data_IF_486096835032
#
_entry.id   IF_486096835032
#
_cell.length_a   1.000
_cell.length_b   1.000
_cell.length_c   1.000
_cell.angle_alpha   90.00
_cell.angle_beta   90.00
_cell.angle_gamma   90.00
#
_symmetry.space_group_name_H-M   'P 1'
#
loop_
_entity.id
_entity.type
_entity.pdbx_description
1 polymer ?
#
# COMPACT_ATOMS: atom_id res chain seq x y z
N UNK A 1 29.98 49.24 33.97
CA UNK A 1 29.49 47.88 33.77
C UNK A 1 27.90 48.24 34.21
N UNK A 2 27.04 48.23 33.95
CA UNK A 2 25.83 48.07 34.18
C UNK A 2 25.37 46.85 34.48
N UNK A 3 24.13 46.93 35.71
CA UNK A 3 23.49 45.73 36.17
C UNK A 3 22.39 44.90 35.30
N UNK A 4 22.41 43.81 36.09
CA UNK A 4 21.66 43.03 35.86
C UNK A 4 20.12 43.59 36.18
N UNK A 5 19.27 43.98 35.50
CA UNK A 5 17.64 43.82 36.07
C UNK A 5 16.55 43.10 35.65
N UNK A 6 16.63 42.42 36.73
CA UNK A 6 14.65 41.25 36.07
C UNK A 6 13.61 42.36 35.72
N UNK A 7 13.50 41.95 34.42
CA UNK A 7 11.85 42.73 33.86
C UNK A 7 11.24 41.43 34.18
N UNK A 8 10.20 41.48 34.99
CA UNK A 8 9.29 40.43 34.58
C UNK A 8 8.27 40.84 33.73
N UNK A 9 8.12 40.30 32.89
CA UNK A 9 6.93 40.23 31.90
C UNK A 9 5.66 40.48 32.67
N UNK A 10 4.73 41.14 32.68
CA UNK A 10 3.65 41.59 32.78
C UNK A 10 2.90 40.65 32.17
N UNK A 11 2.12 39.93 33.34
CA UNK A 11 0.60 39.31 32.45
C UNK A 11 -0.06 39.47 31.04
N UNK A 12 -0.03 40.54 30.35
CA UNK A 12 -0.24 41.09 29.06
C UNK A 12 0.49 40.50 28.26
N UNK A 13 2.16 40.54 27.86
CA UNK A 13 2.38 39.94 26.58
C UNK A 13 2.43 38.62 26.59
N UNK A 14 2.36 37.76 27.93
CA UNK A 14 2.07 36.54 27.35
C UNK A 14 0.67 35.77 26.72
N UNK A 15 0.05 36.61 27.14
CA UNK A 15 -1.41 36.48 26.61
C UNK A 15 -1.40 36.70 25.19
N UNK A 16 -0.76 37.64 24.37
CA UNK A 16 -0.85 38.11 22.92
C UNK A 16 0.22 37.02 21.93
N UNK A 17 1.18 36.47 22.66
CA UNK A 17 2.20 35.22 21.76
C UNK A 17 1.40 33.86 22.07
N UNK A 18 0.39 33.95 23.42
CA UNK A 18 -0.37 32.33 23.23
C UNK A 18 -1.52 32.61 22.58
N UNK A 19 -2.02 33.75 21.98
CA UNK A 19 -3.03 33.84 21.07
C UNK A 19 -2.38 33.87 19.41
N UNK A 20 -1.18 33.81 19.31
CA UNK A 20 -0.53 33.63 17.91
C UNK A 20 -0.45 32.35 17.44
N UNK A 21 -0.16 31.36 19.01
CA UNK A 21 -0.08 30.50 18.93
C UNK A 21 -1.08 29.35 18.37
N UNK A 22 -2.27 29.60 18.97
CA UNK A 22 -3.60 29.45 19.17
C UNK A 22 -4.26 29.65 17.94
N UNK A 23 -3.86 30.63 17.04
CA UNK A 23 -4.84 30.37 15.55
C UNK A 23 -3.82 29.73 14.74
N UNK A 24 -2.63 29.56 14.92
CA UNK A 24 -1.91 28.38 14.16
C UNK A 24 -2.36 27.02 14.35
N UNK A 25 -3.30 26.12 15.53
CA UNK A 25 -3.58 25.52 15.46
C UNK A 25 -4.94 25.23 14.88
N UNK A 26 -5.59 26.35 15.20
CA UNK A 26 -7.20 26.00 14.69
C UNK A 26 -7.43 25.63 12.93
N UNK A 27 -5.98 26.45 12.71
CA UNK A 27 -6.20 26.17 10.87
C UNK A 27 -5.81 25.01 10.99
N UNK A 28 -4.43 24.10 11.30
CA UNK A 28 -4.26 22.73 11.24
C UNK A 28 -5.08 21.74 11.46
N UNK A 29 -6.15 21.99 12.83
CA UNK A 29 -6.97 20.77 12.76
C UNK A 29 -7.51 20.72 11.75
N UNK A 30 -8.33 21.90 10.87
CA UNK A 30 -9.47 21.95 9.76
C UNK A 30 -8.42 21.24 8.13
N UNK A 31 -7.36 21.14 8.16
CA UNK A 31 -6.86 20.45 7.17
C UNK A 31 -7.10 18.57 7.76
N UNK A 32 -7.14 17.71 8.85
CA UNK A 32 -7.51 16.31 8.71
C UNK A 32 -8.39 16.07 8.66
N UNK A 33 -9.61 16.72 8.13
CA UNK A 33 -10.47 15.69 7.55
C UNK A 33 -9.94 15.43 6.45
N UNK A 34 -9.03 14.03 6.59
CA UNK A 34 -8.98 12.94 5.25
C UNK A 34 -9.70 13.33 4.26
N UNK A 35 -9.95 13.83 2.70
CA UNK A 35 -10.04 13.83 1.96
C UNK A 35 -10.68 12.49 1.56
N UNK A 36 -11.26 11.63 2.53
CA UNK A 36 -11.68 9.97 2.39
C UNK A 36 -13.08 10.31 1.16
N UNK A 37 -12.41 10.44 -0.34
CA UNK A 37 -12.56 10.39 -1.54
C UNK A 37 -12.95 8.74 -1.37
N UNK A 38 -13.36 7.63 -1.43
CA UNK A 38 -13.00 6.44 -2.14
C UNK A 38 -13.15 5.90 -3.12
N UNK A 39 -11.87 5.35 -3.32
CA UNK A 39 -11.23 4.63 -4.40
C UNK A 39 -12.69 3.94 -5.33
N UNK A 40 -12.63 4.25 -6.51
CA UNK A 40 -14.12 4.17 -7.25
C UNK A 40 -13.88 2.61 -7.87
N UNK A 41 -12.50 2.08 -8.16
CA UNK A 41 -12.09 1.00 -8.56
C UNK A 41 -11.47 -0.35 -7.48
N UNK A 42 -10.99 0.49 -6.37
CA UNK A 42 -11.28 -0.54 -5.34
C UNK A 42 -11.27 -0.23 -3.98
N UNK A 43 -12.67 -0.65 -3.34
CA UNK A 43 -12.73 -0.11 -1.94
C UNK A 43 -12.15 -0.76 -0.87
N UNK A 44 -10.85 -0.08 -0.29
CA UNK A 44 -10.34 0.05 0.81
C UNK A 44 -10.97 0.73 2.05
N UNK A 45 -11.86 -0.02 2.48
CA UNK A 45 -13.13 0.23 3.35
C UNK A 45 -12.08 0.05 4.80
N UNK A 46 -11.51 1.42 5.29
CA UNK A 46 -11.54 0.82 6.74
C UNK A 46 -12.55 0.21 7.87
N UNK A 47 -12.42 -0.67 8.00
CA UNK A 47 -13.67 -1.61 9.48
C UNK A 47 -12.17 -1.37 10.55
N UNK A 48 -13.00 -1.21 11.44
CA UNK A 48 -12.71 -0.94 12.63
C UNK A 48 -11.34 -2.09 12.86
N UNK A 49 -11.61 -3.24 12.59
CA UNK A 49 -10.96 -4.34 12.22
C UNK A 49 -10.20 -4.09 11.04
N UNK A 50 -8.65 -4.11 10.80
CA UNK A 50 -7.41 -3.91 10.17
C UNK A 50 -7.13 -5.04 9.01
N UNK A 51 -8.44 -5.06 8.47
CA UNK A 51 -8.16 -5.37 6.99
C UNK A 51 -8.38 -4.93 5.89
N UNK A 52 -6.96 -4.56 5.07
CA UNK A 52 -6.50 -4.20 3.87
C UNK A 52 -7.64 -5.04 2.50
N UNK A 53 -8.81 -5.03 2.43
CA UNK A 53 -9.54 -5.48 1.80
C UNK A 53 -9.78 -5.00 0.09
N UNK A 54 -9.95 -5.48 -1.02
CA UNK A 54 -9.34 -5.30 -2.28
C UNK A 54 -10.57 -5.62 -2.83
N UNK A 55 -11.69 -4.72 -3.70
CA UNK A 55 -12.78 -5.35 -4.03
C UNK A 55 -12.29 -4.84 -5.83
N UNK A 56 -12.43 -6.10 -6.55
CA UNK A 56 -11.88 -6.52 -7.63
C UNK A 56 -13.23 -6.74 -8.62
N UNK A 57 -13.06 -6.20 -9.75
CA UNK A 57 -14.29 -6.68 -10.92
C UNK A 57 -14.26 -8.09 -11.29
N UNK A 58 -14.98 -8.81 -10.98
CA UNK A 58 -15.65 -10.38 -11.11
C UNK A 58 -15.37 -11.10 -12.30
N UNK A 59 -14.82 -10.56 -13.41
CA UNK A 59 -13.80 -11.13 -14.82
C UNK A 59 -12.42 -11.26 -14.15
N UNK A 60 -11.85 -10.04 -13.36
CA UNK A 60 -10.25 -10.16 -12.87
C UNK A 60 -10.02 -10.91 -12.24
N UNK A 61 -11.36 -11.33 -11.15
CA UNK A 61 -11.38 -12.19 -9.71
C UNK A 61 -11.35 -13.62 -10.41
N UNK A 62 -12.75 -13.86 -11.27
CA UNK A 62 -12.46 -15.15 -12.02
C UNK A 62 -11.16 -15.36 -12.72
N UNK A 63 -10.08 -14.66 -13.52
CA UNK A 63 -9.03 -14.77 -13.80
C UNK A 63 -7.91 -15.55 -13.48
N UNK A 64 -7.61 -14.39 -12.20
CA UNK A 64 -6.60 -14.79 -11.19
C UNK A 64 -6.56 -15.84 -10.70
N UNK A 65 -8.01 -16.14 -10.18
CA UNK A 65 -8.68 -17.41 -9.31
C UNK A 65 -8.20 -18.59 -10.37
N UNK A 66 -8.62 -18.74 -11.61
CA UNK A 66 -8.33 -19.52 -12.76
C UNK A 66 -6.69 -20.21 -12.93
N UNK A 67 -6.09 -18.78 -12.96
CA UNK A 67 -4.45 -18.82 -12.97
C UNK A 67 -4.19 -19.85 -11.97
N UNK A 68 -4.17 -18.97 -10.72
CA UNK A 68 -4.28 -19.60 -9.30
C UNK A 68 -3.95 -20.96 -9.55
N UNK A 69 -5.75 -21.62 -9.79
CA UNK A 69 -5.70 -23.16 -9.50
C UNK A 69 -4.65 -24.14 -10.98
N UNK A 70 -4.20 -23.31 -11.64
CA UNK A 70 -3.44 -24.00 -12.99
C UNK A 70 -1.89 -24.10 -11.88
N UNK A 71 -1.30 -22.81 -11.52
CA UNK A 71 0.05 -23.09 -10.58
C UNK A 71 0.06 -23.93 -9.41
N UNK A 72 -1.52 -24.10 -8.91
CA UNK A 72 -1.57 -25.14 -7.73
C UNK A 72 -1.07 -26.10 -8.43
N UNK A 73 -1.96 -26.16 -9.57
CA UNK A 73 -2.00 -28.10 -10.17
C UNK A 73 -0.37 -28.26 -10.77
N UNK A 74 0.62 -27.27 -11.02
CA UNK A 74 2.02 -27.34 -11.60
C UNK A 74 2.48 -27.75 -10.23
N UNK A 75 2.65 -26.81 -9.22
CA UNK A 75 2.74 -27.39 -7.87
C UNK A 75 2.69 -28.59 -7.77
N UNK A 76 1.81 -29.48 -7.88
CA UNK A 76 1.32 -30.83 -7.30
C UNK A 76 2.29 -31.52 -8.45
N UNK A 77 2.15 -31.20 -9.85
CA UNK A 77 2.91 -31.77 -10.48
C UNK A 77 4.44 -32.23 -10.58
N UNK A 78 4.98 -31.21 -9.80
CA UNK A 78 6.16 -31.02 -9.66
C UNK A 78 6.72 -31.93 -7.89
N UNK A 79 6.05 -31.94 -7.23
CA UNK A 79 5.75 -33.02 -5.94
C UNK A 79 5.76 -34.06 -6.07
N UNK A 80 4.50 -34.81 -7.45
CA UNK A 80 5.00 -36.20 -7.49
C UNK A 80 5.91 -36.00 -8.93
N UNK A 81 6.19 -35.65 -9.26
CA UNK A 81 7.91 -35.87 -10.01
C UNK A 81 9.14 -35.74 -9.03
N UNK A 82 8.93 -34.95 -7.66
CA UNK A 82 10.13 -35.69 -6.75
C UNK A 82 9.98 -36.71 -6.14
N UNK A 83 8.28 -37.54 -6.06
CA UNK A 83 8.00 -38.70 -5.57
C UNK A 83 8.83 -39.66 -6.47
N UNK A 84 8.56 -39.57 -7.55
CA UNK A 84 9.25 -40.43 -8.25
C UNK A 84 10.51 -40.55 -8.83
N UNK A 85 11.24 -39.76 -8.06
CA UNK A 85 12.74 -39.75 -8.36
C UNK A 85 13.03 -39.05 -10.24
N UNK A 86 12.21 -38.72 -10.86
CA UNK A 86 12.29 -38.31 -11.97
C UNK A 86 13.73 -36.98 -12.23
N UNK A 87 14.22 -36.76 -12.66
CA UNK A 87 15.53 -36.18 -13.44
C UNK A 87 15.67 -34.76 -12.95
N UNK A 88 16.42 -33.84 -12.48
CA UNK A 88 16.41 -32.97 -12.08
C UNK A 88 15.91 -31.68 -12.96
N UNK A 89 16.83 -31.69 -14.17
CA UNK A 89 15.87 -30.78 -15.03
C UNK A 89 14.98 -30.95 -15.28
N UNK A 90 14.17 -31.50 -15.87
CA UNK A 90 12.68 -31.90 -15.69
C UNK A 90 12.13 -31.11 -14.86
N UNK A 91 12.23 -31.25 -13.28
CA UNK A 91 11.94 -31.18 -11.92
C UNK A 91 11.97 -29.13 -12.08
N UNK A 92 13.48 -28.89 -12.69
CA UNK A 92 13.99 -27.71 -12.84
C UNK A 92 12.85 -26.81 -13.60
N UNK A 93 12.73 -27.54 -15.07
CA UNK A 93 11.98 -26.78 -16.12
C UNK A 93 10.70 -26.98 -15.26
N UNK A 94 10.12 -27.42 -14.94
CA UNK A 94 8.51 -27.07 -14.34
C UNK A 94 8.70 -26.41 -13.34
N UNK A 95 9.69 -25.88 -12.50
CA UNK A 95 9.66 -25.32 -11.40
C UNK A 95 9.70 -23.57 -12.37
N UNK A 96 10.81 -23.30 -13.08
CA UNK A 96 10.68 -22.04 -13.90
C UNK A 96 9.48 -22.07 -14.27
N UNK A 97 8.38 -22.66 -15.28
CA UNK A 97 7.10 -22.43 -15.72
C UNK A 97 6.12 -22.15 -14.53
N UNK A 98 6.51 -22.81 -13.44
CA UNK A 98 5.62 -22.14 -12.00
C UNK A 98 6.21 -20.96 -11.46
N UNK A 99 7.39 -20.19 -11.86
CA UNK A 99 7.79 -18.85 -11.59
C UNK A 99 7.02 -17.89 -12.52
N UNK A 100 7.51 -18.38 -13.85
CA UNK A 100 7.02 -17.54 -15.12
C UNK A 100 4.97 -17.49 -14.89
N UNK A 101 4.30 -18.11 -14.61
CA UNK A 101 3.35 -18.69 -14.46
C UNK A 101 2.51 -17.29 -13.02
N UNK A 102 3.37 -17.40 -12.29
CA UNK A 102 3.32 -16.25 -10.76
C UNK A 102 3.33 -15.21 -11.23
N UNK A 103 4.68 -14.93 -12.04
CA UNK A 103 4.71 -13.54 -12.63
C UNK A 103 4.00 -13.07 -13.94
N UNK A 104 3.15 -14.08 -14.19
CA UNK A 104 1.93 -13.38 -15.15
C UNK A 104 0.68 -13.01 -14.13
N UNK A 105 0.64 -13.60 -13.04
CA UNK A 105 -0.85 -13.54 -12.01
C UNK A 105 -0.11 -11.91 -11.48
N UNK A 106 1.16 -12.15 -10.78
CA UNK A 106 1.62 -10.58 -10.18
C UNK A 106 2.14 -9.49 -11.09
N UNK A 107 1.95 -9.82 -12.15
CA UNK A 107 1.48 -8.11 -13.10
C UNK A 107 0.22 -7.98 -13.64
N UNK A 108 -1.01 -8.99 -13.37
CA UNK A 108 -2.29 -8.80 -13.42
C UNK A 108 -2.42 -7.38 -11.73
N UNK A 109 -2.24 -8.28 -10.91
CA UNK A 109 -2.78 -8.02 -9.53
C UNK A 109 -1.70 -5.97 -9.67
N UNK A 110 -0.29 -6.20 -10.05
CA UNK A 110 -0.18 -4.91 -10.14
C UNK A 110 -0.98 -3.84 -10.85
N UNK A 111 -0.90 -4.20 -12.25
CA UNK A 111 -1.49 -3.66 -13.00
C UNK A 111 -3.24 -2.87 -12.67
N UNK A 112 -4.02 -4.20 -11.98
CA UNK A 112 -5.14 -3.25 -11.38
C UNK A 112 -5.01 -2.61 -10.11
N UNK A 113 -4.22 -2.68 -9.63
CA UNK A 113 -3.77 -1.82 -8.40
C UNK A 113 -2.68 -0.13 -8.74
N UNK A 114 -2.12 -0.23 -10.03
CA UNK A 114 -1.38 0.97 -10.47
C UNK A 114 -2.79 1.79 -11.25
N UNK A 115 -4.07 1.09 -11.69
CA UNK A 115 -4.75 2.12 -12.58
C UNK A 115 -5.83 2.00 -11.16
N UNK A 116 -6.05 1.51 -10.15
CA UNK A 116 -6.97 1.93 -9.58
C UNK A 116 -6.42 2.81 -8.36
N UNK A 117 -5.93 1.90 -7.34
CA UNK A 117 -5.81 2.50 -6.39
C UNK A 117 -4.52 3.69 -6.51
N UNK A 118 -3.66 3.42 -7.32
CA UNK A 118 -2.46 4.30 -7.11
C UNK A 118 -2.57 5.83 -7.90
N UNK A 119 -3.80 5.77 -9.20
CA UNK A 119 -4.24 6.96 -9.98
C UNK A 119 -4.84 7.89 -9.16
N UNK A 120 -5.91 7.38 -8.39
CA UNK A 120 -6.93 8.04 -7.12
C UNK A 120 -6.08 8.54 -5.77
N UNK A 121 -4.88 8.02 -5.93
CA UNK A 121 -4.37 8.61 -4.40
C UNK A 121 -3.49 9.69 -4.71
N UNK A 122 -2.78 9.31 -5.82
CA UNK A 122 -1.91 10.55 -6.21
C UNK A 122 -2.39 11.90 -6.54
N UNK A 123 -3.93 11.79 -7.24
CA UNK A 123 -5.00 12.73 -7.41
C UNK A 123 -5.32 13.27 -6.38
N UNK A 124 -5.52 12.62 -5.10
CA UNK A 124 -5.60 12.74 -3.98
C UNK A 124 -4.44 13.96 -3.47
N UNK A 125 -3.25 13.36 -3.90
CA UNK A 125 -1.98 14.39 -2.69
C UNK A 125 -1.70 13.36 -2.40
N UNK A 126 -1.38 12.08 -2.17
CA UNK A 126 -1.08 11.03 -1.49
C UNK A 126 -0.16 10.70 -1.95
N UNK A 127 1.51 11.43 -2.07
CA UNK A 127 2.46 10.71 -2.18
C UNK A 127 3.18 9.89 -2.10
N UNK A 128 2.78 9.39 -0.66
CA UNK A 128 3.20 7.87 0.23
C UNK A 128 2.98 6.67 -0.45
N UNK A 129 2.22 6.70 -1.34
CA UNK A 129 1.57 5.41 -1.82
C UNK A 129 2.84 5.59 -3.32
N UNK A 130 3.44 6.15 -3.94
CA UNK A 130 4.45 5.88 -4.48
C UNK A 130 5.69 5.00 -3.72
N UNK A 131 5.97 5.31 -2.75
CA UNK A 131 6.85 4.85 -1.75
C UNK A 131 6.58 3.22 -1.58
N UNK A 132 5.65 2.99 -0.74
CA UNK A 132 4.68 2.04 -1.16
C UNK A 132 5.05 0.86 -1.77
N UNK A 133 4.45 1.27 -3.18
CA UNK A 133 4.33 0.36 -4.49
C UNK A 133 5.88 0.34 -4.78
N UNK A 134 7.33 1.21 -4.63
CA UNK A 134 8.06 0.94 -5.22
C UNK A 134 8.96 -0.13 -3.94
N UNK A 135 8.87 -0.05 -2.63
CA UNK A 135 9.15 -1.22 -1.90
C UNK A 135 8.45 -2.62 -2.45
N UNK A 136 7.15 -2.62 -2.42
CA UNK A 136 6.22 -3.71 -3.35
C UNK A 136 7.07 -4.77 -4.23
N UNK A 137 7.22 -3.55 -5.32
CA UNK A 137 8.04 -3.64 -6.73
C UNK A 137 9.50 -4.26 -6.49
N UNK A 138 10.33 -3.70 -5.30
CA UNK A 138 11.48 -4.07 -5.23
C UNK A 138 11.46 -6.08 -4.43
N UNK A 139 10.23 -6.27 -4.33
CA UNK A 139 10.31 -7.60 -3.83
C UNK A 139 9.96 -8.85 -4.91
N UNK A 140 9.77 -8.25 -5.97
CA UNK A 140 8.97 -9.02 -6.90
C UNK A 140 10.13 -9.05 -7.93
N UNK A 141 11.04 -8.61 -7.81
CA UNK A 141 12.81 -8.18 -8.92
C UNK A 141 13.38 -9.30 -7.98
#
# INVERSE_FOLDING_TARGET
>A
MPEIKDRKKTGKERVEVDQMFAKSDETRQALEKSNENPCHSCSVKKNAQDENITIREEKLKASLVTRLNRVEGQVRGIKGMIERDVYCNDVLNQIAAVQAALDSVSKLVLENHIRGCLVEKIQAGDDKIVDELLVTIGKML
#
